data_IF_149800321020
#
_entry.id   IF_149800321020
#
_cell.length_a   1.000
_cell.length_b   1.000
_cell.length_c   1.000
_cell.angle_alpha   90.00
_cell.angle_beta   90.00
_cell.angle_gamma   90.00
#
_symmetry.space_group_name_H-M   'P 1'
#
loop_
_entity.id
_entity.type
_entity.pdbx_description
1 polymer ?
#
# COMPACT_ATOMS: atom_id res chain seq x y z
N UNK A 1 24.33 -16.73 -38.09
CA UNK A 1 24.27 -16.21 -37.76
C UNK A 1 24.52 -16.59 -37.50
N UNK A 2 23.79 -15.79 -37.86
CA UNK A 2 23.56 -15.15 -36.62
C UNK A 2 23.17 -15.39 -36.54
N UNK A 3 23.38 -15.20 -36.36
CA UNK A 3 23.00 -14.73 -35.93
C UNK A 3 22.26 -14.40 -35.66
N UNK A 4 22.44 -14.20 -36.34
CA UNK A 4 22.16 -13.50 -36.03
C UNK A 4 21.75 -13.49 -35.53
N UNK A 5 21.56 -13.44 -36.06
CA UNK A 5 21.34 -12.79 -35.24
C UNK A 5 20.50 -12.03 -35.50
N UNK A 6 21.39 -11.64 -36.17
CA UNK A 6 20.32 -11.28 -36.40
C UNK A 6 19.33 -12.48 -36.06
N UNK A 7 20.03 -13.22 -36.32
CA UNK A 7 19.29 -13.53 -35.84
C UNK A 7 19.18 -14.27 -35.11
N UNK A 8 18.96 -14.75 -35.46
CA UNK A 8 18.89 -15.93 -33.95
C UNK A 8 18.58 -15.40 -32.84
N UNK A 9 18.30 -14.86 -32.28
CA UNK A 9 17.61 -14.37 -31.28
C UNK A 9 16.23 -13.30 -31.61
N UNK A 10 15.76 -13.75 -32.68
CA UNK A 10 14.34 -13.03 -32.99
C UNK A 10 13.34 -14.08 -32.31
N UNK A 11 13.34 -15.56 -32.66
CA UNK A 11 12.77 -17.23 -31.93
C UNK A 11 12.97 -16.59 -30.08
N UNK A 12 13.72 -16.60 -29.83
CA UNK A 12 13.86 -16.93 -28.38
C UNK A 12 13.66 -15.42 -27.43
N UNK A 13 13.45 -14.20 -28.31
CA UNK A 13 13.82 -12.68 -27.76
C UNK A 13 11.65 -12.64 -27.95
N UNK A 14 11.29 -13.50 -28.76
CA UNK A 14 9.96 -13.52 -28.85
C UNK A 14 9.33 -13.98 -27.29
N UNK A 15 9.89 -15.24 -27.82
CA UNK A 15 9.66 -16.32 -26.13
C UNK A 15 9.98 -15.43 -25.22
N UNK A 16 11.09 -14.65 -24.71
CA UNK A 16 11.28 -14.06 -23.56
C UNK A 16 10.04 -12.83 -23.57
N UNK A 17 9.26 -12.18 -24.55
CA UNK A 17 8.54 -11.10 -24.61
C UNK A 17 7.24 -11.86 -23.92
N UNK A 18 6.90 -12.78 -24.46
CA UNK A 18 5.27 -13.53 -23.95
C UNK A 18 5.23 -13.77 -22.54
N UNK A 19 6.70 -14.22 -22.01
CA UNK A 19 6.74 -14.60 -20.55
C UNK A 19 6.64 -13.87 -19.58
N UNK A 20 7.32 -12.11 -20.14
CA UNK A 20 7.32 -11.34 -19.39
C UNK A 20 6.10 -10.60 -19.13
N UNK A 21 5.28 -10.41 -20.83
CA UNK A 21 3.86 -10.22 -20.63
C UNK A 21 3.16 -10.92 -20.12
N UNK A 22 2.99 -12.22 -20.21
CA UNK A 22 2.34 -12.70 -18.56
C UNK A 22 2.74 -12.53 -17.74
N UNK A 23 3.80 -12.59 -16.85
CA UNK A 23 3.88 -12.01 -15.93
C UNK A 23 3.53 -10.51 -15.32
N UNK A 24 3.62 -9.78 -16.26
CA UNK A 24 3.01 -8.53 -16.20
C UNK A 24 1.54 -8.69 -15.97
N UNK A 25 0.71 -9.59 -16.68
CA UNK A 25 -0.90 -9.40 -16.76
C UNK A 25 -1.29 -10.35 -15.58
N UNK A 26 -0.48 -10.89 -14.79
CA UNK A 26 -0.65 -11.69 -13.79
C UNK A 26 -0.14 -10.55 -12.52
N UNK A 27 0.38 -10.07 -12.46
CA UNK A 27 1.12 -9.11 -11.88
C UNK A 27 -0.03 -7.93 -11.59
N UNK A 28 -0.79 -7.49 -12.26
CA UNK A 28 -1.60 -6.32 -12.48
C UNK A 28 -3.38 -6.87 -12.23
N UNK A 29 -3.59 -8.51 -12.78
CA UNK A 29 -4.65 -9.26 -12.18
C UNK A 29 -4.41 -9.35 -10.68
N UNK A 30 -3.08 -9.20 -9.56
CA UNK A 30 -2.74 -9.50 -8.99
C UNK A 30 -2.42 -7.85 -8.12
N UNK A 31 -2.99 -7.05 -8.87
CA UNK A 31 -2.38 -5.41 -7.69
C UNK A 31 -3.59 -5.33 -7.19
N UNK A 32 -3.62 -5.25 -5.86
CA UNK A 32 -4.16 -4.33 -4.83
C UNK A 32 -4.81 -2.93 -4.70
N UNK A 33 -5.72 -2.36 -4.77
CA UNK A 33 -6.39 -1.11 -5.43
C UNK A 33 -6.94 -0.92 -3.44
N UNK A 34 -6.06 0.19 -3.06
CA UNK A 34 -6.80 1.43 -1.78
C UNK A 34 -8.06 1.88 -2.32
N UNK A 35 -8.62 1.29 -1.33
CA UNK A 35 -9.58 2.18 -1.37
C UNK A 35 -10.33 2.32 0.18
N UNK A 36 -10.92 3.78 0.66
CA UNK A 36 -11.35 4.15 1.92
C UNK A 36 -12.01 3.67 2.39
N UNK A 37 -12.58 3.81 3.90
CA UNK A 37 -13.46 3.59 4.46
C UNK A 37 -15.04 5.06 4.04
N UNK A 38 -15.57 4.89 3.96
CA UNK A 38 -16.60 5.91 3.66
C UNK A 38 -17.73 6.11 4.77
N UNK A 39 -18.26 5.35 5.68
CA UNK A 39 -19.25 5.15 6.70
C UNK A 39 -18.80 5.54 8.18
N UNK A 40 -18.87 6.42 8.96
CA UNK A 40 -18.25 6.39 10.68
C UNK A 40 -18.27 5.39 11.32
N UNK A 41 -19.37 4.50 11.52
CA UNK A 41 -19.18 3.26 12.13
C UNK A 41 -18.64 2.37 11.71
N UNK A 42 -18.23 2.51 10.13
CA UNK A 42 -16.86 1.08 9.99
C UNK A 42 -15.56 1.22 10.73
N UNK A 43 -15.42 3.21 10.73
CA UNK A 43 -14.46 3.57 11.26
C UNK A 43 -13.94 3.24 13.00
N UNK A 44 -15.65 3.64 13.73
CA UNK A 44 -15.39 2.93 14.93
C UNK A 44 -15.14 1.94 15.35
N UNK A 45 -15.63 0.65 14.27
CA UNK A 45 -15.38 -0.68 14.61
C UNK A 45 -13.73 -0.60 14.66
N UNK A 46 -13.10 -0.06 13.47
CA UNK A 46 -12.09 -0.03 12.84
C UNK A 46 -10.97 0.22 14.21
N UNK A 47 -11.30 1.55 14.89
CA UNK A 47 -10.78 1.80 15.86
C UNK A 47 -10.47 1.17 16.79
N UNK A 48 -11.49 0.10 17.26
CA UNK A 48 -11.64 -1.03 18.24
C UNK A 48 -10.39 -1.59 18.27
N UNK A 49 -10.32 -2.07 16.74
CA UNK A 49 -9.53 -3.00 16.72
C UNK A 49 -7.91 -3.07 17.64
N UNK A 50 -6.75 -3.59 16.78
CA UNK A 50 -4.95 -4.02 17.12
C UNK A 50 -4.98 -2.32 16.77
N UNK A 51 -3.82 -1.95 17.59
CA UNK A 51 -3.29 -0.33 17.79
C UNK A 51 -1.97 -0.73 17.58
N UNK A 52 -1.37 0.04 16.79
CA UNK A 52 0.12 0.56 16.82
C UNK A 52 0.58 1.88 16.98
N UNK A 53 1.10 2.38 17.52
CA UNK A 53 1.13 3.87 17.73
C UNK A 53 2.89 4.17 17.10
N UNK A 54 3.18 4.98 16.36
CA UNK A 54 4.73 5.48 15.90
C UNK A 54 5.00 6.91 16.09
N UNK A 55 5.92 7.42 15.87
CA UNK A 55 6.00 8.81 16.00
C UNK A 55 5.70 9.22 14.88
N UNK A 56 5.28 8.83 13.76
CA UNK A 56 4.87 9.23 12.51
C UNK A 56 3.71 9.21 12.07
N UNK A 57 2.55 8.52 12.81
CA UNK A 57 1.51 7.62 12.80
C UNK A 57 0.84 6.76 13.47
N UNK A 58 -0.20 6.35 13.40
CA UNK A 58 -0.96 5.47 14.52
C UNK A 58 -1.80 4.69 13.26
N UNK A 59 -1.55 3.19 13.24
CA UNK A 59 -2.12 2.43 12.69
C UNK A 59 -3.28 1.54 13.58
N UNK A 60 -5.03 1.38 12.99
CA UNK A 60 -5.43 0.55 13.42
C UNK A 60 -6.07 -0.03 12.13
N UNK A 61 -5.97 -1.49 12.85
CA UNK A 61 -6.24 -2.88 12.27
C UNK A 61 -7.41 -3.92 13.13
N UNK A 62 -8.81 -4.03 11.72
CA UNK A 62 -9.39 -4.95 12.20
C UNK A 62 -9.56 -6.10 11.04
N UNK A 63 -9.69 -7.44 11.26
CA UNK A 63 -10.41 -7.93 10.60
C UNK A 63 -11.84 -7.65 9.55
N UNK A 64 -11.52 -7.61 7.98
CA UNK A 64 -12.97 -7.70 7.28
C UNK A 64 -13.91 -8.09 8.01
N UNK A 65 -14.92 -6.87 7.94
CA UNK A 65 -16.10 -6.97 7.90
C UNK A 65 -16.92 -6.64 7.24
N UNK A 66 -16.37 -5.86 6.46
CA UNK A 66 -17.27 -5.38 4.78
C UNK A 66 -16.98 -6.45 3.64
N UNK A 67 -18.21 -7.10 2.84
CA UNK A 67 -17.51 -7.70 1.52
C UNK A 67 -16.82 -6.21 0.59
N UNK A 68 -15.17 -7.26 0.40
CA UNK A 68 -14.74 -6.16 -0.37
C UNK A 68 -14.58 -6.60 -1.91
N UNK A 69 -14.39 -6.04 -2.52
CA UNK A 69 -14.17 -6.42 -3.60
C UNK A 69 -12.55 -7.36 -3.98
N UNK A 70 -12.44 -8.50 -4.71
CA UNK A 70 -11.08 -8.75 -5.29
C UNK A 70 -10.00 -8.10 -4.91
N UNK A 71 -8.89 -7.84 -4.75
CA UNK A 71 -7.62 -7.29 -4.93
C UNK A 71 -7.62 -5.64 -4.70
N UNK A 72 -8.70 -5.36 -3.21
CA UNK A 72 -9.19 -4.15 -3.09
C UNK A 72 -8.70 -4.28 -1.36
N UNK A 73 -7.83 -3.66 -0.80
CA UNK A 73 -7.22 -3.34 0.51
C UNK A 73 -7.79 -1.95 1.22
N UNK A 74 -9.26 -2.17 1.98
CA UNK A 74 -9.41 -0.91 2.67
C UNK A 74 -8.53 -0.40 3.78
N UNK A 75 -8.19 0.73 3.14
CA UNK A 75 -7.31 1.54 3.88
C UNK A 75 -7.72 2.91 4.24
N UNK A 76 -7.47 3.64 5.19
CA UNK A 76 -7.90 5.07 5.45
C UNK A 76 -6.81 6.25 6.31
N UNK A 77 -6.65 7.06 5.20
CA UNK A 77 -5.57 8.12 5.92
C UNK A 77 -6.09 9.37 6.42
N UNK A 78 -6.01 9.23 7.79
CA UNK A 78 -6.47 10.27 8.17
C UNK A 78 -5.60 11.04 8.82
N UNK A 79 -5.94 13.17 8.54
CA UNK A 79 -5.15 13.97 8.85
C UNK A 79 -6.05 14.76 9.84
N UNK A 80 -5.62 15.24 11.03
CA UNK A 80 -6.54 16.27 12.24
C UNK A 80 -6.33 17.35 11.49
N UNK A 81 -7.07 18.37 12.04
CA UNK A 81 -7.13 19.94 11.12
C UNK A 81 -5.88 20.64 12.11
N UNK A 82 -5.84 20.50 13.22
CA UNK A 82 -4.81 20.88 13.67
C UNK A 82 -3.19 20.45 13.08
N UNK A 83 -2.80 19.70 12.34
CA UNK A 83 -1.67 19.40 11.57
C UNK A 83 -1.03 20.40 10.48
N UNK A 84 -1.98 21.24 9.84
CA UNK A 84 -1.83 22.38 9.22
C UNK A 84 -2.96 23.14 8.14
N UNK A 85 -2.36 23.23 7.36
CA UNK A 85 -3.52 23.86 5.98
C UNK A 85 -3.99 22.35 5.38
N UNK A 86 -4.89 22.55 4.50
CA UNK A 86 -5.23 21.72 3.47
C UNK A 86 -4.02 21.10 2.66
N UNK A 87 -2.96 21.50 1.81
CA UNK A 87 -1.49 21.64 1.44
C UNK A 87 -1.16 20.50 2.13
N UNK A 88 -0.85 20.93 3.27
CA UNK A 88 -0.06 20.14 4.45
C UNK A 88 -0.48 19.00 4.60
N UNK A 89 -1.60 18.82 4.87
CA UNK A 89 -2.42 17.34 4.99
C UNK A 89 -2.93 16.71 4.07
N UNK A 90 -2.57 17.27 2.61
CA UNK A 90 -2.54 16.52 1.42
C UNK A 90 -1.33 15.79 1.07
N UNK A 91 -0.23 16.21 1.44
CA UNK A 91 0.97 16.11 1.19
C UNK A 91 1.97 14.77 2.21
N UNK A 92 1.30 14.96 3.69
CA UNK A 92 0.92 13.98 4.33
C UNK A 92 0.36 12.87 3.95
N UNK A 93 -0.66 12.90 3.23
CA UNK A 93 -1.52 11.78 3.56
C UNK A 93 -1.58 10.93 1.88
N UNK A 94 -0.21 12.00 0.65
CA UNK A 94 -0.44 11.32 -0.54
C UNK A 94 1.10 10.72 -0.28
N UNK A 95 1.78 11.12 0.74
CA UNK A 95 3.54 10.52 0.66
C UNK A 95 2.96 9.30 1.67
N UNK A 96 2.20 8.85 2.72
CA UNK A 96 2.34 7.53 3.15
C UNK A 96 1.34 7.03 2.21
N UNK A 97 0.09 7.50 1.77
CA UNK A 97 -0.21 6.25 0.74
C UNK A 97 0.60 5.95 -0.26
N UNK A 98 1.52 6.80 -0.81
CA UNK A 98 2.49 6.14 -1.68
C UNK A 98 3.40 5.18 -1.09
N UNK A 99 3.93 5.13 0.19
CA UNK A 99 4.50 4.36 1.13
C UNK A 99 4.16 3.06 1.47
N UNK A 100 2.74 3.00 1.36
CA UNK A 100 1.97 1.80 1.77
C UNK A 100 1.69 1.17 0.33
N UNK A 101 1.51 1.93 -1.07
CA UNK A 101 1.31 1.61 -2.08
C UNK A 101 2.67 0.66 -2.26
N UNK A 102 3.52 0.65 -2.37
CA UNK A 102 4.79 0.24 -2.20
C UNK A 102 5.37 -1.05 -1.52
N UNK A 103 4.90 -0.72 -0.34
CA UNK A 103 5.05 -1.71 1.07
C UNK A 103 3.80 -2.94 0.30
N UNK A 104 3.07 -2.81 -0.42
CA UNK A 104 2.06 -3.69 -0.64
C UNK A 104 2.60 -4.84 -2.34
N UNK A 105 3.26 -3.79 -3.12
CA UNK A 105 4.18 -4.96 -3.79
C UNK A 105 4.95 -6.08 -3.26
N UNK A 106 5.48 -5.71 -2.08
CA UNK A 106 6.04 -6.37 -1.20
C UNK A 106 5.22 -7.89 -0.59
N UNK A 107 5.61 -8.92 -1.44
CA UNK A 107 4.61 -10.19 -1.04
C UNK A 107 4.60 -10.63 0.49
N UNK A 108 3.46 -10.59 1.02
CA UNK A 108 2.87 -11.18 2.45
C UNK A 108 3.62 -9.50 3.44
N UNK A 109 3.87 -8.54 2.73
CA UNK A 109 4.23 -6.98 3.56
C UNK A 109 2.49 -7.03 4.46
N UNK A 110 1.77 -7.02 3.64
CA UNK A 110 0.50 -6.35 4.40
C UNK A 110 -0.70 -7.24 4.28
N UNK A 111 -1.45 -7.34 5.17
CA UNK A 111 -2.48 -8.59 5.56
C UNK A 111 -4.04 -8.19 4.43
N UNK A 112 -3.96 -8.27 3.33
CA UNK A 112 -5.35 -7.47 2.55
C UNK A 112 -6.45 -8.53 3.52
N UNK A 113 -6.67 -9.07 4.46
CA UNK A 113 -8.23 -9.93 5.17
C UNK A 113 -8.02 -8.58 6.32
N UNK A 114 -7.36 -7.75 6.30
CA UNK A 114 -7.72 -6.32 7.60
C UNK A 114 -7.80 -5.08 6.85
N UNK A 115 -8.77 -4.48 7.65
CA UNK A 115 -8.97 -3.24 7.05
C UNK A 115 -8.34 -2.55 8.32
N UNK A 116 -7.56 -1.08 7.60
CA UNK A 116 -6.59 -0.44 8.20
C UNK A 116 -7.23 1.18 8.18
N UNK A 117 -6.99 1.78 9.88
CA UNK A 117 -6.86 3.34 9.75
C UNK A 117 -5.35 3.85 9.97
N UNK A 118 -5.18 4.93 9.12
CA UNK A 118 -3.49 5.20 9.43
C UNK A 118 -3.89 7.18 10.22
N UNK A 119 -3.93 7.34 11.11
CA UNK A 119 -3.89 8.82 11.66
C UNK A 119 -2.50 9.34 11.67
N UNK A 120 -1.96 9.93 10.44
CA UNK A 120 -1.28 10.71 10.12
C UNK A 120 -0.83 11.58 11.52
N UNK A 121 0.08 11.58 11.83
CA UNK A 121 0.94 12.78 12.82
C UNK A 121 1.62 14.43 12.03
N UNK A 122 1.96 15.00 12.63
CA UNK A 122 2.96 15.94 11.90
C UNK A 122 4.54 15.67 11.60
N UNK A 123 5.34 14.87 12.57
CA UNK A 123 6.50 14.27 12.56
C UNK A 123 6.48 13.51 11.00
N UNK A 124 5.56 12.95 10.16
CA UNK A 124 5.80 12.08 8.90
C UNK A 124 5.28 13.01 8.07
N UNK A 125 5.87 14.73 7.54
CA UNK A 125 5.64 15.61 7.25
C UNK A 125 7.49 16.13 7.08
N UNK A 126 7.90 16.24 7.77
CA UNK A 126 9.08 16.43 7.70
C UNK A 126 10.49 14.99 7.35
N UNK A 127 9.82 13.92 8.47
CA UNK A 127 11.12 12.59 8.45
C UNK A 127 10.92 12.58 6.82
N UNK A 128 12.18 11.94 6.69
CA UNK A 128 12.90 11.36 5.26
C UNK A 128 12.03 9.78 5.01
N UNK A 129 11.76 9.70 3.69
CA UNK A 129 10.46 8.48 2.98
C UNK A 129 10.94 7.03 3.69
N UNK A 130 12.45 7.29 2.90
CA UNK A 130 12.90 5.66 3.62
C UNK A 130 12.41 5.58 5.05
N UNK A 131 12.98 6.38 5.96
CA UNK A 131 12.80 6.04 6.92
C UNK A 131 10.86 5.79 7.40
N UNK A 132 10.26 6.32 7.03
CA UNK A 132 8.74 6.18 7.58
C UNK A 132 8.92 4.81 6.65
N UNK A 133 9.33 4.40 5.58
CA UNK A 133 8.98 3.45 4.58
C UNK A 133 9.30 1.78 5.58
N UNK A 134 10.35 2.15 5.96
CA UNK A 134 10.93 0.87 7.14
C UNK A 134 10.15 1.02 8.12
N UNK A 135 9.78 2.21 8.67
CA UNK A 135 8.66 2.48 10.45
C UNK A 135 7.44 1.04 10.04
N UNK A 136 6.73 1.71 8.79
CA UNK A 136 5.60 1.26 7.91
C UNK A 136 5.46 -0.29 8.13
N UNK A 137 6.79 -0.90 7.14
CA UNK A 137 6.76 -1.93 7.20
C UNK A 137 6.87 -3.00 8.30
N UNK A 138 7.86 -2.44 9.33
CA UNK A 138 7.37 -3.28 10.81
C UNK A 138 6.23 -3.21 11.40
N UNK A 139 5.47 -1.90 10.81
CA UNK A 139 4.47 -1.76 11.84
C UNK A 139 3.08 -2.96 10.79
N UNK A 140 3.27 -3.01 10.16
CA UNK A 140 2.58 -3.99 9.13
C UNK A 140 3.12 -5.34 9.75
N UNK A 141 4.02 -5.62 9.66
CA UNK A 141 4.63 -6.73 10.05
C UNK A 141 4.07 -7.38 11.78
N UNK A 142 3.69 -6.76 12.12
CA UNK A 142 3.87 -6.48 13.61
C UNK A 142 1.69 -6.89 13.84
N UNK A 143 1.38 -6.34 12.99
CA UNK A 143 -0.30 -6.37 13.07
C UNK A 143 -0.77 -7.98 12.21
N UNK A 144 0.15 -8.23 10.65
CA UNK A 144 -0.25 -9.76 10.78
C UNK A 144 -0.13 -10.98 12.03
#
# INVERSE_FOLDING_TARGET
>A
MDLDLEWLPKVEGSLLLEDEQKEEKLYQLKMIKLESLKKSDHFKQVLNGKKIHTNFYSIFATKNFLKSKKNTLLISFITKKKIGNAVKRNRIRRKLKAITGKILKIKGAINTNYTYIIICKTKSYTEKYDKIFLEMQRSFKKLN
#
